data_IF_772575065719
#
_entry.id   IF_772575065719
#
_cell.length_a   1.000
_cell.length_b   1.000
_cell.length_c   1.000
_cell.angle_alpha   90.00
_cell.angle_beta   90.00
_cell.angle_gamma   90.00
#
_symmetry.space_group_name_H-M   'P 1'
#
loop_
_entity.id
_entity.type
_entity.pdbx_description
1 polymer ?
#
# COMPACT_ATOMS: atom_id res chain seq x y z
N UNK A 1 23.72 -19.61 -23.61
CA UNK A 1 22.54 -20.44 -22.85
C UNK A 1 22.49 -20.12 -21.55
N UNK A 2 21.19 -19.89 -20.91
CA UNK A 2 20.47 -20.26 -19.74
C UNK A 2 20.69 -21.33 -19.21
N UNK A 3 20.50 -22.18 -20.12
CA UNK A 3 20.21 -23.93 -19.48
C UNK A 3 22.02 -23.98 -19.35
N UNK A 4 22.53 -24.05 -20.82
CA UNK A 4 24.01 -24.25 -20.57
C UNK A 4 24.31 -23.43 -19.17
N UNK A 5 24.65 -22.80 -18.48
CA UNK A 5 25.21 -21.72 -17.76
C UNK A 5 24.66 -22.51 -15.82
N UNK A 6 23.24 -23.38 -16.18
CA UNK A 6 22.79 -23.45 -14.89
C UNK A 6 22.85 -24.46 -14.49
N UNK A 7 22.55 -25.58 -15.29
CA UNK A 7 22.92 -27.36 -15.03
C UNK A 7 23.36 -27.65 -14.68
N UNK A 8 25.30 -26.91 -14.92
CA UNK A 8 25.77 -27.83 -14.37
C UNK A 8 26.20 -27.36 -13.01
N UNK A 9 25.99 -26.34 -12.48
CA UNK A 9 25.73 -25.78 -10.86
C UNK A 9 24.81 -26.83 -10.55
N UNK A 10 23.71 -26.77 -11.23
CA UNK A 10 22.73 -27.71 -10.13
C UNK A 10 23.44 -28.94 -9.71
N UNK A 11 24.11 -29.93 -10.88
CA UNK A 11 24.50 -31.49 -10.88
C UNK A 11 25.70 -31.18 -10.11
N UNK A 12 26.28 -30.25 -9.80
CA UNK A 12 27.54 -29.99 -8.70
C UNK A 12 26.89 -30.46 -7.26
N UNK A 13 25.77 -29.87 -7.51
CA UNK A 13 25.25 -29.99 -5.52
C UNK A 13 24.26 -31.15 -5.57
N UNK A 14 24.14 -32.28 -6.70
CA UNK A 14 22.92 -32.74 -6.64
C UNK A 14 23.37 -33.80 -5.60
N UNK A 15 24.25 -34.60 -4.89
CA UNK A 15 25.18 -35.14 -3.47
C UNK A 15 24.22 -34.89 -2.58
N UNK A 16 24.16 -33.39 -2.43
CA UNK A 16 23.56 -32.75 -1.53
C UNK A 16 22.29 -33.26 -0.84
N UNK A 17 21.10 -33.87 -1.35
CA UNK A 17 19.79 -34.14 -1.50
C UNK A 17 19.39 -35.09 -2.85
N UNK A 18 19.06 -36.07 -2.50
CA UNK A 18 18.69 -37.28 -3.38
C UNK A 18 17.73 -36.83 -4.12
N UNK A 19 16.50 -35.83 -3.99
CA UNK A 19 15.55 -35.46 -4.74
C UNK A 19 16.24 -34.08 -5.45
N UNK A 20 17.31 -34.18 -6.04
CA UNK A 20 17.76 -33.10 -7.14
C UNK A 20 18.05 -34.07 -7.73
N UNK A 21 18.82 -34.88 -8.24
CA UNK A 21 19.03 -35.97 -9.04
C UNK A 21 17.53 -36.29 -10.14
N UNK A 22 16.65 -36.66 -9.31
CA UNK A 22 14.64 -36.50 -10.05
C UNK A 22 14.67 -35.13 -10.54
N UNK A 23 14.88 -33.99 -10.29
CA UNK A 23 14.60 -32.61 -10.29
C UNK A 23 15.37 -32.73 -11.68
N UNK A 24 16.72 -32.91 -11.84
CA UNK A 24 17.54 -32.91 -12.91
C UNK A 24 17.18 -34.01 -14.43
N UNK A 25 16.67 -34.92 -13.81
CA UNK A 25 15.91 -35.81 -14.57
C UNK A 25 14.93 -35.39 -15.18
N UNK A 26 13.98 -34.86 -14.63
CA UNK A 26 12.55 -34.55 -15.10
C UNK A 26 13.00 -33.18 -16.07
N UNK A 27 14.08 -32.31 -15.37
CA UNK A 27 13.91 -31.24 -16.36
C UNK A 27 14.78 -31.60 -17.93
N UNK A 28 15.45 -32.26 -17.94
CA UNK A 28 16.06 -33.32 -18.83
C UNK A 28 15.13 -34.17 -20.22
N UNK A 29 14.23 -33.89 -19.47
CA UNK A 29 12.90 -34.63 -20.61
C UNK A 29 12.09 -33.88 -21.20
N UNK A 30 12.45 -32.17 -20.88
CA UNK A 30 11.70 -31.00 -21.03
C UNK A 30 12.25 -31.07 -22.64
N UNK A 31 11.03 -31.15 -23.45
CA UNK A 31 11.86 -30.97 -25.42
C UNK A 31 12.39 -29.77 -25.49
N UNK A 32 11.34 -28.30 -24.74
CA UNK A 32 11.54 -26.91 -25.47
C UNK A 32 11.87 -26.53 -23.77
N UNK A 33 13.02 -26.49 -23.41
CA UNK A 33 13.16 -25.69 -22.09
C UNK A 33 12.70 -24.15 -22.40
N UNK A 34 12.22 -23.69 -21.70
CA UNK A 34 11.60 -22.15 -21.35
C UNK A 34 13.01 -21.53 -20.06
N UNK A 35 13.08 -20.36 -19.97
CA UNK A 35 13.72 -19.35 -18.57
C UNK A 35 12.80 -19.98 -17.64
N UNK A 36 11.57 -19.99 -17.79
CA UNK A 36 10.35 -20.70 -16.68
C UNK A 36 10.77 -21.74 -16.01
N UNK A 37 10.79 -22.97 -16.58
CA UNK A 37 11.48 -24.34 -16.47
C UNK A 37 13.49 -23.94 -15.07
N UNK A 38 14.00 -23.19 -16.19
CA UNK A 38 15.43 -22.59 -15.56
C UNK A 38 15.30 -21.94 -14.40
N UNK A 39 13.93 -21.82 -14.19
CA UNK A 39 14.20 -20.45 -12.47
C UNK A 39 13.43 -21.46 -11.99
N UNK A 40 12.73 -22.43 -11.85
CA UNK A 40 11.58 -23.72 -11.35
C UNK A 40 12.87 -24.77 -10.80
N UNK A 41 13.79 -25.19 -11.89
CA UNK A 41 15.35 -26.02 -11.06
C UNK A 41 15.70 -25.53 -10.01
N UNK A 42 16.36 -23.78 -10.54
CA UNK A 42 17.02 -23.54 -9.39
C UNK A 42 16.21 -23.16 -8.53
N UNK A 43 15.25 -22.76 -7.70
CA UNK A 43 14.68 -22.34 -7.27
C UNK A 43 14.17 -23.87 -6.11
N UNK A 44 13.81 -24.71 -6.80
CA UNK A 44 14.05 -26.03 -6.10
C UNK A 44 14.67 -26.88 -5.64
N UNK A 45 15.87 -26.85 -6.28
CA UNK A 45 17.29 -26.82 -5.56
C UNK A 45 18.31 -25.98 -4.71
N UNK A 46 17.81 -24.79 -4.55
CA UNK A 46 18.06 -23.96 -3.57
C UNK A 46 16.76 -24.09 -2.23
N UNK A 47 15.65 -24.42 -2.30
CA UNK A 47 14.74 -24.90 -1.56
C UNK A 47 15.45 -26.26 -0.51
N UNK A 48 16.22 -27.30 -1.75
CA UNK A 48 15.93 -28.40 -1.12
C UNK A 48 17.31 -28.53 -0.01
N UNK A 49 18.09 -27.71 -0.59
CA UNK A 49 19.36 -27.49 -0.04
C UNK A 49 19.41 -26.27 1.12
N UNK A 50 18.33 -25.35 1.53
CA UNK A 50 17.89 -24.42 2.36
C UNK A 50 18.95 -24.65 3.37
N UNK A 51 19.19 -25.15 4.41
CA UNK A 51 20.07 -25.73 5.53
C UNK A 51 21.26 -26.22 5.25
N UNK A 52 21.63 -26.17 4.28
CA UNK A 52 23.49 -26.58 3.82
C UNK A 52 24.20 -25.08 3.50
N UNK A 53 24.99 -25.13 4.10
CA UNK A 53 26.75 -24.09 3.31
C UNK A 53 27.35 -24.85 2.69
N UNK A 54 27.01 -24.47 1.46
CA UNK A 54 28.16 -24.96 0.28
C UNK A 54 28.42 -23.89 -0.08
N UNK A 55 29.98 -23.96 -1.16
CA UNK A 55 30.27 -23.06 -2.16
C UNK A 55 29.38 -23.37 -3.28
N UNK A 56 29.30 -24.16 -3.74
CA UNK A 56 28.22 -24.43 -4.96
C UNK A 56 27.30 -23.85 -4.44
N UNK A 57 26.21 -24.24 -3.62
CA UNK A 57 24.91 -23.73 -3.31
C UNK A 57 25.32 -22.00 -3.35
N UNK A 58 26.18 -21.30 -2.54
CA UNK A 58 26.81 -20.24 -2.91
C UNK A 58 26.70 -19.16 -4.66
N UNK A 59 27.33 -20.07 -5.15
CA UNK A 59 27.16 -19.94 -6.32
C UNK A 59 26.42 -19.69 -7.32
N UNK A 60 25.67 -21.33 -6.70
CA UNK A 60 24.28 -21.00 -7.94
C UNK A 60 22.98 -20.37 -7.55
N UNK A 61 23.10 -19.68 -6.02
CA UNK A 61 22.16 -18.72 -5.49
C UNK A 61 22.79 -17.25 -5.86
N UNK A 62 24.33 -16.66 -5.93
CA UNK A 62 24.07 -16.17 -6.79
C UNK A 62 23.88 -15.64 -8.35
N UNK A 63 24.04 -17.01 -9.14
CA UNK A 63 24.01 -17.22 -10.53
C UNK A 63 22.05 -16.84 -10.55
N UNK A 64 21.24 -16.93 -9.55
CA UNK A 64 19.85 -17.04 -9.22
C UNK A 64 19.97 -15.51 -9.36
N UNK A 65 19.96 -14.78 -8.20
CA UNK A 65 19.98 -13.36 -7.96
C UNK A 65 20.53 -12.72 -8.92
N UNK A 66 21.70 -12.80 -9.90
CA UNK A 66 21.95 -12.00 -11.35
C UNK A 66 20.87 -11.99 -12.09
N UNK A 67 20.42 -13.52 -12.61
CA UNK A 67 18.87 -13.35 -13.37
C UNK A 67 18.29 -12.95 -13.11
N UNK A 68 17.90 -12.97 -11.38
CA UNK A 68 16.06 -12.37 -11.21
C UNK A 68 16.25 -10.44 -11.27
N UNK A 69 17.84 -9.88 -11.15
CA UNK A 69 17.90 -9.30 -11.56
C UNK A 69 18.04 -8.14 -13.03
N UNK A 70 18.27 -9.23 -13.85
CA UNK A 70 18.24 -8.73 -14.82
C UNK A 70 16.80 -9.24 -15.85
N UNK A 71 15.97 -10.41 -15.33
CA UNK A 71 14.27 -10.24 -15.27
C UNK A 71 13.32 -9.41 -14.70
N UNK A 72 14.15 -8.93 -13.27
CA UNK A 72 13.28 -7.81 -13.05
C UNK A 72 13.15 -6.10 -13.68
N UNK A 73 14.50 -6.23 -14.23
CA UNK A 73 14.68 -5.22 -15.21
C UNK A 73 14.17 -4.93 -16.24
N UNK A 74 13.73 -6.11 -17.18
CA UNK A 74 13.10 -6.53 -18.01
C UNK A 74 11.60 -6.11 -17.96
N UNK A 75 10.91 -6.97 -16.64
CA UNK A 75 9.67 -7.35 -17.23
C UNK A 75 8.74 -6.48 -16.04
N UNK A 76 9.47 -5.80 -14.73
CA UNK A 76 8.90 -4.89 -13.46
C UNK A 76 9.96 -3.81 -13.19
N UNK A 77 10.49 -3.48 -13.94
CA UNK A 77 10.99 -1.81 -13.67
C UNK A 77 9.75 -0.83 -14.46
N UNK A 78 10.06 0.06 -12.92
CA UNK A 78 8.92 1.13 -13.22
C UNK A 78 7.52 0.72 -12.88
N UNK A 79 7.47 -0.13 -12.35
CA UNK A 79 6.05 -0.63 -12.16
C UNK A 79 5.76 0.17 -10.80
N UNK A 80 6.28 0.98 -9.97
CA UNK A 80 6.31 1.53 -8.77
C UNK A 80 7.01 2.27 -9.19
N UNK A 81 7.62 3.98 -8.64
CA UNK A 81 8.70 4.72 -9.01
C UNK A 81 10.14 4.39 -8.24
N UNK A 82 11.07 4.64 -9.44
CA UNK A 82 12.50 4.43 -9.13
C UNK A 82 13.15 5.93 -8.88
N UNK A 83 12.25 6.94 -8.46
CA UNK A 83 12.77 8.04 -8.54
C UNK A 83 13.41 8.29 -6.95
N UNK A 84 13.71 9.60 -6.65
CA UNK A 84 13.86 9.71 -5.06
C UNK A 84 12.62 10.39 -4.57
N UNK A 85 11.42 10.76 -5.15
CA UNK A 85 10.39 10.96 -4.75
C UNK A 85 9.24 10.03 -4.47
N UNK A 86 9.96 8.51 -4.37
CA UNK A 86 8.81 7.11 -4.75
C UNK A 86 8.63 7.30 -3.23
N UNK A 87 7.56 6.54 -3.23
CA UNK A 87 6.65 6.67 -1.48
C UNK A 87 7.38 6.18 -0.12
N UNK A 88 8.36 4.79 -0.39
CA UNK A 88 8.69 4.37 0.43
C UNK A 88 10.04 5.10 0.61
N UNK A 89 10.57 6.13 -0.04
CA UNK A 89 11.87 7.46 0.61
C UNK A 89 11.37 8.77 1.73
N UNK A 90 10.20 8.99 1.20
CA UNK A 90 9.66 10.05 2.53
C UNK A 90 9.85 9.36 3.95
N UNK A 91 10.72 10.48 4.48
CA UNK A 91 11.15 9.76 5.51
C UNK A 91 9.93 10.04 6.76
N UNK A 92 10.31 9.39 7.71
CA UNK A 92 9.45 9.64 9.11
C UNK A 92 9.36 10.51 9.59
N UNK A 93 8.25 11.28 10.12
CA UNK A 93 7.82 12.64 10.97
C UNK A 93 6.87 12.35 12.04
N UNK A 94 7.06 11.58 12.87
CA UNK A 94 6.42 11.49 14.28
C UNK A 94 5.17 12.61 14.64
N UNK A 95 4.32 12.42 14.57
CA UNK A 95 3.31 13.23 15.02
C UNK A 95 3.68 13.63 16.45
N UNK A 96 3.51 14.70 16.86
CA UNK A 96 3.81 15.56 17.83
C UNK A 96 2.49 15.90 19.34
N UNK A 97 2.37 15.27 20.33
CA UNK A 97 1.59 15.10 21.06
C UNK A 97 1.90 16.35 22.65
N UNK A 98 1.45 17.65 22.85
CA UNK A 98 1.87 18.19 23.95
C UNK A 98 0.39 18.27 25.07
N UNK A 99 0.93 18.63 25.93
CA UNK A 99 -0.01 18.98 27.20
C UNK A 99 -1.76 18.79 26.72
N UNK A 100 -1.30 20.18 25.91
CA UNK A 100 -2.75 21.11 25.34
C UNK A 100 -2.74 20.20 24.22
N UNK A 101 -2.51 19.45 23.84
CA UNK A 101 -3.02 18.67 22.92
C UNK A 101 -4.16 18.00 22.94
N UNK A 102 -5.56 18.76 22.13
CA UNK A 102 -6.88 18.11 22.41
C UNK A 102 -7.47 16.98 22.15
N UNK A 103 -8.14 16.18 22.70
CA UNK A 103 -9.02 15.10 21.94
C UNK A 103 -10.13 15.38 21.36
N UNK A 104 -10.45 14.82 20.30
CA UNK A 104 -11.22 15.42 19.03
C UNK A 104 -11.65 14.52 18.57
N UNK A 105 -12.72 14.17 17.83
CA UNK A 105 -13.29 12.83 16.66
C UNK A 105 -12.19 12.76 15.81
N UNK A 106 -11.85 11.75 15.39
CA UNK A 106 -10.91 11.22 14.26
C UNK A 106 -11.36 12.12 12.66
N UNK A 107 -12.71 12.17 12.69
CA UNK A 107 -12.70 13.46 11.49
C UNK A 107 -12.08 14.38 11.66
N UNK A 108 -11.84 15.50 12.88
CA UNK A 108 -11.42 16.17 12.94
C UNK A 108 -10.05 16.77 13.02
N UNK A 109 -9.40 15.16 13.32
CA UNK A 109 -7.85 15.48 12.73
C UNK A 109 -7.17 15.30 11.31
N UNK A 110 -8.33 14.50 10.63
CA UNK A 110 -8.31 14.72 9.47
C UNK A 110 -9.02 15.87 8.39
N UNK A 111 -10.15 16.75 8.65
CA UNK A 111 -10.65 17.74 8.47
C UNK A 111 -8.84 19.14 8.78
N UNK A 112 -8.39 18.57 9.82
CA UNK A 112 -7.51 19.85 10.21
C UNK A 112 -6.24 19.80 9.46
N UNK A 113 -6.38 18.49 9.26
CA UNK A 113 -4.86 17.81 8.48
C UNK A 113 -5.05 18.58 7.11
N UNK A 114 -6.27 18.14 6.42
CA UNK A 114 -6.45 18.87 4.99
C UNK A 114 -6.22 20.17 5.51
N UNK A 115 -7.06 20.97 5.90
CA UNK A 115 -6.31 22.24 6.05
C UNK A 115 -5.56 22.51 5.64
N UNK A 116 -4.35 21.96 6.73
CA UNK A 116 -2.86 22.40 6.35
C UNK A 116 -2.42 22.15 5.21
N UNK A 117 -3.08 21.02 4.53
CA UNK A 117 -2.56 20.52 3.35
C UNK A 117 -2.66 21.69 2.03
N UNK A 118 -4.17 22.15 2.19
CA UNK A 118 -4.58 23.12 1.40
C UNK A 118 -3.69 24.42 1.36
N UNK A 119 -2.86 24.69 2.30
CA UNK A 119 -2.49 25.76 3.05
C UNK A 119 -1.08 25.76 2.48
N UNK A 120 -0.57 24.79 2.56
CA UNK A 120 0.98 23.96 1.85
C UNK A 120 1.20 23.96 0.90
N UNK A 121 -0.07 23.15 -0.18
CA UNK A 121 0.33 22.96 -1.26
C UNK A 121 -0.98 23.70 -2.16
N UNK A 122 -0.44 24.73 -3.26
CA UNK A 122 -1.75 24.79 -3.95
C UNK A 122 -1.93 24.35 -4.76
N UNK A 123 -0.86 23.34 -5.45
CA UNK A 123 -1.92 22.72 -5.94
C UNK A 123 -2.62 21.27 -5.80
N UNK A 124 -2.74 21.09 -4.71
CA UNK A 124 -3.41 20.37 -4.06
C UNK A 124 -5.15 20.40 -4.04
N UNK A 125 -6.18 19.83 -4.38
CA UNK A 125 -7.20 19.50 -4.58
C UNK A 125 -8.11 18.43 -4.18
N UNK A 126 -9.36 18.55 -3.93
CA UNK A 126 -10.30 17.17 -3.43
C UNK A 126 -11.81 17.45 -4.53
N UNK A 127 -12.21 16.22 -4.80
CA UNK A 127 -13.29 16.42 -5.68
C UNK A 127 -13.73 14.92 -5.17
N UNK A 128 -14.99 14.86 -5.51
CA UNK A 128 -16.30 13.38 -4.88
C UNK A 128 -17.40 13.81 -5.64
N UNK A 129 -18.41 13.05 -4.57
CA UNK A 129 -19.40 12.97 -4.59
C UNK A 129 -19.49 13.69 -2.77
N UNK A 130 -20.60 14.39 -2.98
CA UNK A 130 -20.41 14.87 -1.28
C UNK A 130 -19.63 15.50 -0.72
N UNK A 131 -18.75 15.56 -1.39
CA UNK A 131 -16.87 16.15 -1.00
C UNK A 131 -17.37 17.86 -0.63
N UNK A 132 -18.11 18.71 -1.15
CA UNK A 132 -17.55 19.86 -1.41
C UNK A 132 -18.33 20.66 0.26
N UNK A 133 -20.01 20.59 -0.18
CA UNK A 133 -21.28 21.45 0.51
C UNK A 133 -20.95 21.23 1.89
N UNK A 134 -20.88 20.12 1.93
CA UNK A 134 -21.54 19.13 3.26
C UNK A 134 -19.96 18.55 3.95
N UNK A 135 -18.91 18.70 3.39
CA UNK A 135 -17.63 18.39 3.44
C UNK A 135 -17.50 17.03 3.88
N UNK A 136 -17.93 16.29 2.87
CA UNK A 136 -18.08 14.78 2.76
C UNK A 136 -19.24 13.81 3.60
N UNK A 137 -19.39 12.75 3.30
CA UNK A 137 -20.70 12.25 4.13
C UNK A 137 -20.51 11.81 5.65
N UNK A 138 -18.96 11.89 5.94
CA UNK A 138 -18.63 11.50 7.67
C UNK A 138 -17.76 13.20 8.28
N UNK A 139 -18.22 14.38 7.22
CA UNK A 139 -17.81 15.72 8.00
C UNK A 139 -15.70 15.91 7.73
N UNK A 140 -15.52 14.52 6.87
CA UNK A 140 -14.01 14.96 7.06
C UNK A 140 -13.55 16.26 6.12
N UNK A 141 -13.90 17.21 5.78
CA UNK A 141 -13.83 18.29 4.83
C UNK A 141 -14.47 19.50 4.85
N UNK A 142 -15.63 19.34 6.50
CA UNK A 142 -16.71 20.34 6.59
C UNK A 142 -16.08 21.79 6.95
N UNK A 143 -16.75 22.78 6.13
CA UNK A 143 -16.05 23.83 6.30
C UNK A 143 -15.24 24.45 5.52
N UNK A 144 -14.12 23.51 4.53
CA UNK A 144 -13.36 24.20 3.91
C UNK A 144 -13.51 24.23 2.31
N UNK A 145 -14.79 23.82 1.94
CA UNK A 145 -14.73 24.51 0.19
C UNK A 145 -15.50 26.07 0.48
N UNK A 146 -16.04 26.53 1.93
CA UNK A 146 -15.92 27.32 2.31
C UNK A 146 -14.98 29.24 2.27
N UNK A 147 -13.36 28.07 2.62
CA UNK A 147 -12.52 28.13 3.00
C UNK A 147 -11.86 28.61 1.69
N UNK A 148 -11.86 27.97 0.80
CA UNK A 148 -10.53 27.42 -0.06
C UNK A 148 -11.10 27.41 -1.78
N UNK A 149 -12.80 27.91 -1.92
CA UNK A 149 -13.16 27.66 -2.81
C UNK A 149 -13.80 26.57 -3.70
N UNK A 150 -14.51 26.08 -4.89
CA UNK A 150 -15.39 25.25 -5.20
C UNK A 150 -14.42 24.79 -6.20
N UNK A 151 -13.57 25.60 -6.53
CA UNK A 151 -12.19 24.70 -7.81
C UNK A 151 -11.38 23.78 -6.71
N UNK A 152 -11.18 24.04 -5.93
CA UNK A 152 -10.14 23.35 -4.88
C UNK A 152 -10.94 21.78 -3.95
N UNK A 153 -12.04 22.12 -3.64
CA UNK A 153 -12.94 21.59 -2.88
C UNK A 153 -14.38 21.51 -3.59
N UNK A 154 -14.52 20.70 -4.17
CA UNK A 154 -15.92 20.51 -5.45
C UNK A 154 -16.57 18.97 -5.15
N UNK A 155 -17.87 19.35 -5.61
CA UNK A 155 -18.37 18.77 -5.38
C UNK A 155 -18.42 17.65 -6.86
N UNK A 156 -18.77 16.58 -7.60
CA UNK A 156 -18.82 16.02 -8.27
C UNK A 156 -20.37 15.06 -8.48
N UNK A 157 -20.62 14.77 -10.30
CA UNK A 157 -21.90 13.77 -10.03
C UNK A 157 -21.20 12.50 -9.94
N UNK A 158 -22.54 11.24 -9.29
CA UNK A 158 -22.08 10.08 -8.73
C UNK A 158 -21.93 9.05 -9.93
N UNK A 159 -20.45 9.09 -10.45
CA UNK A 159 -19.61 8.78 -11.74
C UNK A 159 -18.29 7.93 -11.09
N UNK A 160 -17.96 7.28 -10.58
CA UNK A 160 -16.46 7.01 -9.86
C UNK A 160 -15.53 6.61 -11.16
N UNK A 161 -15.89 6.13 -12.15
CA UNK A 161 -14.59 6.15 -13.00
C UNK A 161 -14.84 7.44 -13.64
N UNK A 162 -15.17 8.59 -13.79
CA UNK A 162 -15.15 9.77 -14.24
C UNK A 162 -14.92 10.31 -13.05
N UNK A 163 -15.29 10.24 -11.96
CA UNK A 163 -13.63 11.11 -10.21
C UNK A 163 -12.03 10.95 -10.67
N UNK A 164 -12.07 9.12 -10.70
CA UNK A 164 -10.37 8.39 -11.18
C UNK A 164 -10.18 9.31 -12.23
N UNK A 165 -10.77 8.82 -13.63
CA UNK A 165 -10.13 9.57 -14.79
C UNK A 165 -9.95 11.07 -14.52
N UNK A 166 -11.06 12.07 -14.13
CA UNK A 166 -10.28 13.44 -13.59
C UNK A 166 -9.08 13.56 -12.83
N UNK A 167 -8.80 12.87 -11.87
CA UNK A 167 -8.00 12.82 -10.94
C UNK A 167 -6.69 12.28 -11.81
N UNK A 168 -6.54 11.27 -12.06
CA UNK A 168 -5.68 10.12 -13.32
C UNK A 168 -5.42 11.70 -14.37
N UNK A 169 -5.79 12.67 -14.99
CA UNK A 169 -5.35 13.46 -15.97
C UNK A 169 -5.03 14.69 -15.55
N UNK A 170 -5.50 14.87 -14.40
CA UNK A 170 -5.16 16.72 -13.39
C UNK A 170 -3.33 16.11 -12.86
N UNK A 171 -3.83 15.05 -12.28
CA UNK A 171 -2.14 14.45 -12.24
C UNK A 171 -0.90 14.12 -12.87
N UNK A 172 -1.39 13.53 -13.90
CA UNK A 172 0.08 13.58 -15.17
C UNK A 172 -0.30 15.14 -15.70
N UNK A 173 -0.93 16.38 -15.53
CA UNK A 173 -1.14 17.56 -15.66
C UNK A 173 -0.30 18.49 -14.13
N UNK A 174 0.51 17.74 -13.07
CA UNK A 174 1.43 18.31 -12.25
C UNK A 174 0.29 18.74 -11.02
N UNK A 175 -0.68 18.86 -11.11
CA UNK A 175 -1.87 18.76 -9.89
C UNK A 175 -1.64 18.16 -8.85
N UNK A 176 -2.15 17.87 -7.65
CA UNK A 176 -1.92 17.04 -6.68
C UNK A 176 -3.56 17.00 -6.12
N UNK A 177 -4.30 15.95 -7.06
CA UNK A 177 -5.76 15.71 -6.84
C UNK A 177 -5.89 14.58 -6.03
N UNK A 178 -6.93 14.79 -4.86
CA UNK A 178 -7.46 13.79 -4.13
C UNK A 178 -8.44 13.34 -4.40
N UNK A 179 -8.67 12.14 -5.30
CA UNK A 179 -10.10 11.54 -5.70
C UNK A 179 -10.92 11.28 -5.14
N UNK A 180 -12.26 11.60 -4.34
CA UNK A 180 -12.68 10.39 -3.64
C UNK A 180 -13.95 9.76 -4.31
N UNK A 181 -13.56 8.78 -3.86
CA UNK A 181 -14.69 7.53 -3.89
C UNK A 181 -15.20 7.31 -2.34
N UNK A 182 -16.76 7.77 -2.40
CA UNK A 182 -17.49 7.94 -1.21
C UNK A 182 -17.26 6.84 -0.32
N UNK A 183 -17.64 5.52 -0.95
CA UNK A 183 -16.99 4.07 -0.32
C UNK A 183 -16.41 3.40 -0.76
N UNK A 184 -16.01 2.27 -0.10
CA UNK A 184 -14.38 1.17 -0.58
C UNK A 184 -15.57 0.55 -1.54
N UNK A 185 -16.76 0.06 -1.48
CA UNK A 185 -17.53 -0.72 -2.33
C UNK A 185 -17.66 -0.07 -3.54
N UNK A 186 -17.68 1.28 -3.60
CA UNK A 186 -17.91 1.67 -5.05
C UNK A 186 -16.49 1.67 -5.50
N UNK A 187 -15.74 1.71 -4.88
CA UNK A 187 -14.12 1.47 -5.75
C UNK A 187 -14.29 0.43 -7.06
N UNK A 188 -15.33 -0.41 -7.11
CA UNK A 188 -15.36 -1.63 -8.09
C UNK A 188 -15.97 -1.01 -9.11
N UNK A 189 -16.77 0.43 -9.36
CA UNK A 189 -17.04 0.84 -10.16
C UNK A 189 -15.29 2.03 -11.28
N UNK A 190 -15.06 1.75 -10.70
CA UNK A 190 -13.39 2.82 -10.80
C UNK A 190 -12.58 1.38 -10.81
N UNK A 191 -12.12 0.38 -11.07
CA UNK A 191 -11.07 -0.83 -10.64
C UNK A 191 -10.84 -0.59 -11.97
N UNK A 192 -11.63 -0.78 -13.16
CA UNK A 192 -11.14 -0.84 -14.47
C UNK A 192 -9.90 0.40 -14.99
N UNK A 193 -10.14 1.60 -14.59
CA UNK A 193 -9.43 2.50 -14.78
C UNK A 193 -8.17 2.54 -13.87
N UNK A 194 -8.55 1.75 -12.49
CA UNK A 194 -7.45 1.68 -11.41
C UNK A 194 -6.35 0.92 -12.12
N UNK A 195 -6.96 -0.54 -12.68
CA UNK A 195 -5.66 -1.55 -12.91
C UNK A 195 -5.48 -1.69 -14.36
N UNK A 196 -5.84 -0.84 -14.96
CA UNK A 196 -5.48 -0.82 -16.36
C UNK A 196 -4.80 0.93 -16.93
N UNK A 197 -5.61 2.15 -16.52
CA UNK A 197 -5.02 3.03 -16.67
C UNK A 197 -3.79 3.72 -15.35
N UNK A 198 -4.01 3.45 -13.97
CA UNK A 198 -3.27 4.53 -13.24
C UNK A 198 -2.02 3.11 -13.06
N UNK A 199 -2.53 2.62 -12.55
CA UNK A 199 -1.50 1.25 -11.89
C UNK A 199 -0.44 1.07 -12.99
N UNK A 200 -0.89 1.19 -14.64
CA UNK A 200 0.29 1.04 -15.67
C UNK A 200 1.20 1.77 -16.21
N UNK A 201 0.17 3.45 -15.93
CA UNK A 201 1.01 4.30 -16.41
C UNK A 201 2.69 4.27 -16.60
N UNK A 202 3.49 4.61 -15.26
CA UNK A 202 5.06 4.43 -15.08
C UNK A 202 5.37 3.25 -15.88
N UNK A 203 4.78 1.79 -15.44
CA UNK A 203 5.06 0.87 -16.21
C UNK A 203 5.34 1.09 -18.04
N UNK A 204 4.37 0.99 -18.43
CA UNK A 204 4.19 1.36 -19.94
C UNK A 204 5.02 2.43 -20.38
N UNK A 205 5.09 3.45 -20.03
CA UNK A 205 6.13 4.83 -20.22
C UNK A 205 7.56 4.56 -20.11
N UNK A 206 8.32 3.53 -19.17
CA UNK A 206 9.07 3.37 -18.38
C UNK A 206 9.79 4.69 -17.85
N UNK A 207 8.30 4.94 -17.03
CA UNK A 207 8.86 6.27 -15.69
C UNK A 207 8.75 7.29 -16.53
N UNK A 208 8.41 7.66 -18.00
CA UNK A 208 7.81 8.69 -18.36
C UNK A 208 6.73 9.51 -17.96
N UNK A 209 6.17 8.97 -17.67
CA UNK A 209 4.96 9.81 -17.14
C UNK A 209 3.89 9.21 -16.08
N UNK A 210 4.00 9.88 -15.26
CA UNK A 210 3.68 9.43 -13.70
C UNK A 210 2.26 10.37 -13.40
N UNK A 211 1.29 9.72 -12.69
CA UNK A 211 -0.16 10.38 -12.25
C UNK A 211 -0.36 9.90 -10.80
N UNK A 212 0.10 10.87 -10.17
CA UNK A 212 0.31 11.04 -8.38
C UNK A 212 -1.25 11.13 -7.74
N UNK A 213 -2.12 10.63 -8.58
CA UNK A 213 -3.33 10.76 -7.75
C UNK A 213 -3.40 9.88 -6.38
N UNK A 214 -4.36 10.73 -5.80
CA UNK A 214 -4.81 9.78 -4.11
C UNK A 214 -6.03 9.78 -4.06
N UNK A 215 -6.17 8.27 -4.24
CA UNK A 215 -7.79 7.91 -4.65
C UNK A 215 -8.09 7.89 -2.95
N UNK A 216 -9.08 8.71 -2.10
CA UNK A 216 -9.52 8.89 -1.00
C UNK A 216 -10.87 8.05 -0.77
N UNK A 217 -10.89 6.89 0.33
CA UNK A 217 -12.32 6.22 0.58
C UNK A 217 -12.32 5.88 1.58
N UNK A 218 -13.72 5.45 2.22
CA UNK A 218 -13.45 4.53 2.92
C UNK A 218 -14.44 3.19 3.46
N UNK A 219 -13.98 2.51 4.09
CA UNK A 219 -14.20 1.32 4.37
C UNK A 219 -13.65 0.71 5.30
N UNK A 220 -13.75 -0.82 5.25
CA UNK A 220 -12.98 -1.75 6.05
C UNK A 220 -13.87 -1.70 7.46
N UNK A 221 -15.40 -1.31 7.31
CA UNK A 221 -16.62 -1.32 8.24
C UNK A 221 -16.85 -3.07 9.14
N UNK A 222 -16.46 -2.66 10.15
CA UNK A 222 -16.48 -4.45 11.31
C UNK A 222 -17.94 -4.17 11.05
N UNK A 223 -18.96 -3.92 11.36
CA UNK A 223 -20.20 -4.26 11.16
C UNK A 223 -21.18 -3.42 10.58
N UNK A 224 -22.62 -3.80 10.49
CA UNK A 224 -23.57 -3.28 9.74
C UNK A 224 -23.95 -3.97 8.43
N UNK A 225 -25.16 -3.60 7.57
CA UNK A 225 -25.88 -4.23 6.24
C UNK A 225 -24.99 -3.77 5.60
N UNK A 226 -24.56 -1.89 5.01
CA UNK A 226 -24.38 -0.98 4.60
C UNK A 226 -23.05 -0.86 4.57
N UNK A 227 -21.88 -0.76 3.52
CA UNK A 227 -20.58 -0.42 2.94
C UNK A 227 -19.53 -1.05 4.31
N UNK A 228 -20.31 -2.26 4.36
CA UNK A 228 -19.12 -3.37 5.45
C UNK A 228 -18.69 -4.20 4.43
N UNK A 229 -18.64 -3.97 3.39
CA UNK A 229 -17.61 -4.66 2.21
C UNK A 229 -16.35 -4.49 2.56
N UNK A 230 -15.08 -5.62 1.91
CA UNK A 230 -13.88 -5.50 2.03
C UNK A 230 -13.32 -6.48 0.79
N UNK A 231 -13.56 -5.47 -0.34
CA UNK A 231 -12.95 -6.33 -2.08
C UNK A 231 -11.36 -6.09 -1.72
N UNK A 232 -10.88 -6.09 -0.65
CA UNK A 232 -9.31 -5.81 -0.74
C UNK A 232 -8.14 -6.86 -1.55
N UNK A 233 -8.77 -7.83 -1.27
CA UNK A 233 -8.04 -9.01 -2.39
C UNK A 233 -7.89 -8.41 -3.68
N UNK A 234 -9.15 -8.32 -4.30
CA UNK A 234 -9.39 -7.71 -5.53
C UNK A 234 -8.82 -7.08 -5.80
N UNK A 235 -8.69 -6.01 -4.86
CA UNK A 235 -7.71 -4.43 -5.19
C UNK A 235 -6.42 -4.58 -5.50
N UNK A 236 -5.99 -5.59 -4.23
CA UNK A 236 -4.56 -5.91 -4.63
C UNK A 236 -4.14 -6.89 -5.45
N UNK A 237 -5.11 -7.56 -6.05
CA UNK A 237 -4.49 -8.52 -7.12
C UNK A 237 -4.34 -7.54 -8.25
N UNK A 238 -5.12 -6.98 -8.39
CA UNK A 238 -5.62 -6.01 -9.93
C UNK A 238 -4.80 -4.46 -9.77
N UNK A 239 -4.48 -3.84 -8.59
CA UNK A 239 -3.99 -2.75 -8.68
C UNK A 239 -2.27 -2.69 -8.61
N UNK A 240 -1.42 -3.72 -9.13
CA UNK A 240 -0.05 -3.20 -8.41
C UNK A 240 0.08 -2.08 -9.64
N UNK A 241 1.13 -1.49 -8.85
CA UNK A 241 1.95 -0.29 -8.99
C UNK A 241 1.00 0.79 -8.49
N UNK A 242 0.12 0.56 -7.71
CA UNK A 242 -0.88 1.70 -6.50
C UNK A 242 -0.41 1.11 -5.30
N UNK A 243 -0.15 2.19 -4.51
CA UNK A 243 0.03 1.87 -3.04
C UNK A 243 -1.38 1.72 -2.34
N UNK A 244 -1.49 1.05 -1.45
CA UNK A 244 -2.58 0.38 -0.89
C UNK A 244 -2.42 0.46 0.39
N UNK A 245 -2.66 1.78 0.82
CA UNK A 245 -3.06 2.36 2.43
C UNK A 245 -3.91 2.02 3.49
N UNK A 246 -3.75 0.91 4.57
CA UNK A 246 -5.28 1.20 5.37
C UNK A 246 -4.54 1.49 6.66
N UNK A 247 -4.73 2.73 6.89
CA UNK A 247 -4.34 3.15 8.33
C UNK A 247 -5.64 2.59 9.58
N UNK A 248 -5.00 2.35 10.59
CA UNK A 248 -5.83 1.98 11.38
C UNK A 248 -6.93 2.59 12.70
N UNK A 249 -6.58 4.21 12.28
CA UNK A 249 -6.91 4.94 12.24
C UNK A 249 -7.03 6.77 12.01
N UNK A 250 -7.71 7.62 12.32
CA UNK A 250 -8.10 8.90 11.72
C UNK A 250 -6.18 9.09 11.32
N UNK A 251 -5.14 9.50 12.56
CA UNK A 251 -4.15 10.16 12.82
C UNK A 251 -3.55 9.47 11.93
N UNK A 252 -3.31 8.24 11.95
CA UNK A 252 -2.42 7.75 10.53
C UNK A 252 -2.99 8.15 9.26
N UNK A 253 -4.26 8.14 9.34
CA UNK A 253 -4.94 8.15 8.08
C UNK A 253 -4.55 9.80 7.24
N UNK A 254 -4.39 11.03 8.28
CA UNK A 254 -3.89 11.56 8.30
C UNK A 254 -2.13 12.30 7.77
N UNK A 255 -1.49 11.00 8.30
CA UNK A 255 0.02 11.11 8.08
C UNK A 255 0.35 10.31 6.33
N UNK A 256 -0.44 9.54 6.25
CA UNK A 256 -0.54 8.98 4.98
C UNK A 256 -1.22 9.80 3.98
N UNK A 257 -1.57 10.92 3.86
CA UNK A 257 -2.09 11.99 2.88
C UNK A 257 -0.72 12.91 3.00
N UNK A 258 -0.14 13.11 4.23
CA UNK A 258 1.20 13.94 3.96
C UNK A 258 2.04 13.59 3.89
N UNK A 259 2.72 11.59 3.85
CA UNK A 259 3.63 10.99 3.03
C UNK A 259 3.16 11.05 1.19
N UNK A 260 1.89 10.80 1.03
CA UNK A 260 2.09 10.18 -0.25
C UNK A 260 1.53 11.80 -1.07
N UNK A 261 1.19 13.11 -0.55
CA UNK A 261 2.00 14.05 -1.31
C UNK A 261 2.93 15.01 -1.49
N UNK A 262 4.01 14.10 -0.84
CA UNK A 262 5.45 14.25 -1.17
C UNK A 262 6.03 13.15 -2.14
N UNK A 263 5.17 12.22 -2.35
CA UNK A 263 5.31 11.39 -3.45
C UNK A 263 4.73 11.11 -4.96
N UNK A 264 5.40 10.73 -5.84
CA UNK A 264 5.32 11.15 -7.16
C UNK A 264 4.42 9.76 -7.41
N UNK A 265 4.08 8.86 -6.69
CA UNK A 265 3.19 7.79 -6.56
C UNK A 265 2.02 7.34 -6.53
N UNK A 266 1.26 6.83 -7.36
CA UNK A 266 -0.35 6.58 -6.67
C UNK A 266 -0.65 5.87 -5.71
N UNK A 267 -1.58 6.61 -4.99
CA UNK A 267 -2.39 5.56 -3.35
C UNK A 267 -3.87 5.43 -3.84
N UNK A 268 -4.20 4.32 -3.17
CA UNK A 268 -5.61 4.26 -2.56
C UNK A 268 -5.39 4.57 -0.51
N UNK A 269 -6.50 5.32 -0.25
CA UNK A 269 -6.09 5.40 1.91
C UNK A 269 -7.44 5.02 1.36
N UNK A 270 -7.73 3.63 2.30
CA UNK A 270 -8.96 3.42 2.66
C UNK A 270 -9.32 3.96 4.48
N UNK A 271 -9.54 5.55 4.70
CA UNK A 271 -10.04 5.22 5.99
C UNK A 271 -11.17 4.46 6.69
N UNK A 272 -10.99 3.99 8.20
CA UNK A 272 -11.40 3.70 8.91
C UNK A 272 -13.22 4.38 9.03
N UNK A 273 -13.95 3.60 8.37
CA UNK A 273 -15.43 3.97 8.56
C UNK A 273 -16.10 4.04 9.88
N UNK A 274 -15.75 3.24 10.65
CA UNK A 274 -16.01 3.09 12.09
C UNK A 274 -14.99 3.95 13.26
N UNK A 275 -13.81 4.70 12.45
CA UNK A 275 -12.63 6.18 13.04
C UNK A 275 -13.59 7.04 13.40
N UNK A 276 -14.39 7.90 13.01
CA UNK A 276 -15.00 9.27 12.72
C UNK A 276 -15.49 9.76 13.22
N UNK A 277 -15.83 8.82 14.08
CA UNK A 277 -16.62 9.20 15.60
C UNK A 277 -15.52 8.74 16.85
N UNK A 278 -14.87 7.83 16.44
CA UNK A 278 -14.22 7.73 17.85
C UNK A 278 -12.79 8.97 17.99
N UNK A 279 -12.66 9.23 19.58
CA UNK A 279 -12.02 10.18 20.06
C UNK A 279 -10.06 9.62 19.62
N UNK A 280 -9.55 10.86 19.10
CA UNK A 280 -7.71 10.83 18.50
C UNK A 280 -7.24 12.07 19.68
N UNK A 281 -6.42 11.57 20.27
CA UNK A 281 -5.37 13.04 20.48
C UNK A 281 -4.88 13.49 19.58
N UNK A 282 -5.29 14.97 19.23
CA UNK A 282 -4.82 16.08 17.59
C UNK A 282 -3.16 15.82 17.53
N UNK A 283 -2.68 15.63 16.63
CA UNK A 283 -1.30 16.44 16.43
C UNK A 283 -0.91 17.30 16.46
N UNK A 284 -0.18 18.23 17.07
CA UNK A 284 0.29 19.82 17.03
C UNK A 284 0.94 20.10 15.94
N UNK A 285 1.52 19.14 15.47
CA UNK A 285 2.00 18.95 13.48
C UNK A 285 1.53 18.64 12.66
N UNK A 286 -0.09 19.39 12.94
CA UNK A 286 -0.98 18.62 11.52
C UNK A 286 -0.37 19.33 9.75
N UNK A 287 -0.49 18.50 9.04
CA UNK A 287 0.13 18.63 7.78
C UNK A 287 1.49 18.65 7.77
N UNK A 288 2.42 17.98 8.40
CA UNK A 288 3.72 18.06 8.89
C UNK A 288 4.22 16.36 8.90
N UNK A 289 3.65 16.06 10.37
CA UNK A 289 4.02 14.47 9.92
C UNK A 289 3.79 13.55 9.56
N UNK A 290 4.22 12.41 9.07
CA UNK A 290 4.08 11.34 7.79
C UNK A 290 4.77 9.81 8.37
N UNK A 291 3.95 9.21 7.75
CA UNK A 291 4.07 7.42 8.15
C UNK A 291 4.80 7.40 7.07
N UNK A 292 5.31 6.28 7.10
CA UNK A 292 6.71 5.20 6.04
C UNK A 292 5.51 4.51 5.33
N UNK A 293 5.69 4.47 4.12
CA UNK A 293 5.21 3.31 3.75
C UNK A 293 6.12 2.29 3.11
N UNK A 294 4.87 1.06 3.37
CA UNK A 294 5.97 -0.86 3.47
C UNK A 294 6.60 -0.73 4.68
N UNK A 295 6.00 -0.45 5.50
CA UNK A 295 6.80 -0.53 6.73
C UNK A 295 5.84 -0.80 7.89
N UNK A 296 5.93 -2.10 8.74
CA UNK A 296 5.11 -3.09 9.44
C UNK A 296 5.36 -1.89 11.01
N UNK A 297 4.06 -1.74 11.80
CA UNK A 297 4.59 -1.36 13.55
C UNK A 297 4.34 -2.27 14.08
N UNK A 298 5.16 -2.81 15.40
CA UNK A 298 4.78 -3.45 16.02
C UNK A 298 4.40 -2.42 17.56
N UNK A 299 2.66 -2.53 17.65
CA UNK A 299 2.06 -1.81 18.48
C UNK A 299 1.91 -2.05 19.87
N UNK A 300 2.51 -3.24 20.04
CA UNK A 300 2.66 -3.94 21.23
C UNK A 300 3.37 -5.03 21.56
N UNK A 301 4.37 -4.91 22.53
CA UNK A 301 5.11 -6.14 22.06
C UNK A 301 4.65 -7.77 22.73
N UNK A 302 4.90 -8.99 22.51
CA UNK A 302 5.12 -9.81 23.39
C UNK A 302 5.74 -11.40 22.82
N UNK A 303 5.41 -11.67 23.73
CA UNK A 303 6.28 -13.29 23.66
C UNK A 303 5.86 -14.97 23.22
N UNK A 304 4.33 -14.85 23.19
CA UNK A 304 4.32 -16.23 23.57
C UNK A 304 3.30 -16.20 22.11
N UNK A 305 2.58 -15.29 21.70
CA UNK A 305 1.47 -15.71 19.56
C UNK A 305 1.75 -14.14 19.45
N UNK A 306 2.08 -13.84 17.97
CA UNK A 306 2.04 -12.90 17.23
C UNK A 306 0.66 -12.79 16.51
N UNK A 307 -0.11 -11.27 17.05
CA UNK A 307 -1.21 -11.12 16.24
C UNK A 307 -0.76 -10.10 15.21
N UNK A 308 -1.10 -10.16 13.62
CA UNK A 308 -1.33 -9.81 12.29
C UNK A 308 -2.69 -9.16 11.86
N UNK A 309 -2.93 -7.98 12.00
CA UNK A 309 -3.74 -6.60 11.28
C UNK A 309 -3.59 -5.82 10.49
N UNK A 310 -4.47 -5.28 10.11
CA UNK A 310 -4.53 -3.70 9.67
C UNK A 310 -5.98 -2.96 9.79
N UNK A 311 -5.77 -1.67 9.30
CA UNK A 311 -7.00 -0.79 9.98
C UNK A 311 -8.02 -1.21 10.61
N UNK A 312 -9.18 -1.17 10.67
CA UNK A 312 -10.23 -0.99 11.65
C UNK A 312 -10.14 -2.02 12.73
N UNK A 313 -9.92 -3.50 12.21
CA UNK A 313 -9.62 -4.94 12.88
C UNK A 313 -8.43 -4.54 13.97
N UNK A 314 -7.28 -3.94 13.54
CA UNK A 314 -6.38 -3.32 14.66
C UNK A 314 -7.18 -3.14 16.63
N UNK A 315 -8.35 -2.15 16.28
CA UNK A 315 -8.39 -1.81 17.45
C UNK A 315 -9.07 -3.39 18.32
N UNK A 316 -9.76 -4.35 17.52
CA UNK A 316 -10.46 -5.35 18.01
C UNK A 316 -9.43 -6.17 18.54
N UNK A 317 -8.38 -6.45 17.53
CA UNK A 317 -7.32 -7.15 18.22
C UNK A 317 -6.19 -7.17 19.10
N UNK A 318 -6.48 -5.51 19.10
CA UNK A 318 -5.71 -5.19 20.67
C UNK A 318 -6.52 -5.49 21.94
N UNK A 319 -7.91 -5.33 21.64
CA UNK A 319 -8.70 -5.70 22.65
C UNK A 319 -8.10 -7.02 22.74
N UNK A 320 -8.58 -7.85 22.17
CA UNK A 320 -8.11 -9.34 22.24
C UNK A 320 -6.52 -9.66 22.81
N UNK A 321 -5.86 -8.61 22.63
CA UNK A 321 -4.84 -8.88 22.92
C UNK A 321 -4.59 -8.31 24.85
N UNK A 322 -5.21 -7.78 24.56
CA UNK A 322 -5.56 -6.99 26.50
C UNK A 322 -6.34 -8.74 26.81
N UNK A 323 -7.03 -8.96 26.56
CA UNK A 323 -8.06 -10.19 27.26
C UNK A 323 -7.32 -11.63 27.00
N UNK A 324 -5.83 -11.67 26.39
CA UNK A 324 -5.17 -12.76 26.48
C UNK A 324 -3.87 -12.54 27.36
N UNK A 325 -3.50 -11.34 27.88
CA UNK A 325 -2.33 -10.94 29.04
C UNK A 325 -3.22 -11.27 30.26
N UNK A 326 -4.35 -10.76 30.52
CA UNK A 326 -5.13 -11.83 32.02
C UNK A 326 -5.36 -13.25 31.75
N UNK A 327 -5.05 -13.66 30.72
CA UNK A 327 -5.25 -15.28 30.95
C UNK A 327 -3.69 -15.66 31.16
N UNK A 328 -2.48 -14.41 31.05
CA UNK A 328 -1.00 -15.08 31.27
C UNK A 328 -0.22 -15.44 29.83
N UNK A 329 -1.02 -14.97 28.75
CA UNK A 329 -0.69 -15.33 27.23
C UNK A 329 -0.18 -13.91 26.91
N UNK A 330 1.27 -13.86 26.73
CA UNK A 330 2.09 -12.78 25.90
C UNK A 330 1.69 -12.19 25.04
N UNK A 331 0.55 -11.52 24.00
CA UNK A 331 0.79 -11.08 22.73
C UNK A 331 1.09 -10.25 21.90
N UNK A 332 2.11 -10.43 20.79
CA UNK A 332 3.00 -9.15 20.34
C UNK A 332 1.68 -8.61 19.42
N UNK A 333 1.38 -7.34 18.86
CA UNK A 333 0.38 -7.07 18.00
C UNK A 333 1.41 -5.85 17.15
N UNK A 334 1.00 -6.54 15.73
CA UNK A 334 1.70 -5.95 14.39
C UNK A 334 0.42 -5.13 13.72
N UNK A 335 0.76 -4.26 13.25
CA UNK A 335 0.13 -3.08 12.35
C UNK A 335 0.67 -3.16 11.06
N UNK A 336 0.07 -3.85 10.00
CA UNK A 336 0.59 -3.90 8.70
C UNK A 336 0.18 -2.68 7.95
#
# INVERSE_FOLDING_TARGET
DLKSDVLPLVESIKNQNFEIGNLIETFNKIISVSKKDVFQLIRKTLLLTRNQDSAERNILKSKYEEILKIEKDNYSSHLYSESEWKATNVKEIKPIFSDSSEEVDGRVVVRNNFDKIFEKYPQSLVFGEDTGNIGDVNQGLEGLQEKYGDVRIADTGIREATILGQGIGMAMRGLKPIAEIQYLDYILYCLQGMSDDLATVQYRTKGGQKAPVIIRTRGHRLEGVWHSGSPMAGILNLSKGINILVPRNLTKAAGFYNTMLQSDEPAVIVECLNGYRLKEKQPDNLGEFTVPVGKIEVTKEGTDVTLVTYGSTWRIVTEAANELEKLGISAEVIDV
#
